data_IF_895530204298
#
_entry.id   IF_895530204298
#
_cell.length_a   1.000
_cell.length_b   1.000
_cell.length_c   1.000
_cell.angle_alpha   90.00
_cell.angle_beta   90.00
_cell.angle_gamma   90.00
#
_symmetry.space_group_name_H-M   'P 1'
#
loop_
_entity.id
_entity.type
_entity.pdbx_description
1 polymer ?
#
# COMPACT_ATOMS: atom_id res chain seq x y z
N UNK A 1 12.41 18.72 0.09
CA UNK A 1 12.49 18.12 -1.11
C UNK A 1 10.93 18.58 -1.79
N UNK A 2 10.92 18.51 -3.17
CA UNK A 2 9.63 18.93 -3.42
C UNK A 2 8.92 17.45 -3.98
N UNK A 3 7.89 17.42 -4.34
CA UNK A 3 7.00 16.53 -4.47
C UNK A 3 7.34 15.12 -4.90
N UNK A 4 7.95 15.75 -6.74
CA UNK A 4 8.17 14.94 -7.95
C UNK A 4 9.76 14.49 -6.72
N UNK A 5 10.23 14.68 -6.58
CA UNK A 5 11.68 14.36 -6.38
C UNK A 5 11.78 13.53 -4.59
N UNK A 6 10.87 13.14 -3.90
CA UNK A 6 10.21 12.74 -2.99
C UNK A 6 9.65 11.29 -3.66
N UNK A 7 8.92 11.70 -4.59
CA UNK A 7 8.38 10.29 -5.65
C UNK A 7 9.27 9.52 -6.07
N UNK A 8 10.33 10.03 -6.52
CA UNK A 8 11.20 9.55 -7.80
C UNK A 8 12.54 8.45 -6.52
N UNK A 9 12.22 9.15 -5.00
CA UNK A 9 13.27 8.72 -4.31
C UNK A 9 12.63 7.60 -3.70
N UNK A 10 11.24 7.26 -3.58
CA UNK A 10 10.37 5.84 -3.18
C UNK A 10 10.73 4.73 -4.19
N UNK A 11 10.72 5.47 -5.53
CA UNK A 11 10.75 4.48 -6.91
C UNK A 11 12.51 4.23 -7.21
N UNK A 12 13.56 4.94 -6.68
CA UNK A 12 14.78 4.20 -6.75
C UNK A 12 15.13 3.89 -5.73
N UNK A 13 14.47 3.69 -4.10
CA UNK A 13 14.87 2.96 -3.51
C UNK A 13 13.62 1.70 -3.00
N UNK A 14 12.35 1.53 -3.59
CA UNK A 14 12.00 0.43 -3.59
C UNK A 14 12.43 -0.51 -4.77
N UNK A 15 12.73 -0.07 -5.92
CA UNK A 15 13.22 -0.51 -6.75
C UNK A 15 15.11 -1.19 -6.88
N UNK A 16 15.78 -0.80 -5.97
CA UNK A 16 16.84 -0.97 -5.74
C UNK A 16 16.85 -2.55 -4.59
N UNK A 17 15.81 -2.80 -4.47
CA UNK A 17 16.38 -4.10 -3.65
C UNK A 17 15.46 -4.99 -4.43
N UNK A 18 16.70 -6.23 -3.58
CA UNK A 18 16.71 -7.64 -4.31
C UNK A 18 15.93 -8.64 -4.45
N UNK A 19 15.98 -9.33 -5.27
CA UNK A 19 14.96 -10.78 -5.24
C UNK A 19 13.30 -10.33 -5.83
N UNK A 20 12.82 -11.49 -5.73
CA UNK A 20 11.36 -11.20 -6.46
C UNK A 20 10.08 -10.21 -6.22
N UNK A 21 10.39 -9.19 -5.07
CA UNK A 21 9.86 -8.14 -3.62
C UNK A 21 10.57 -7.07 -5.44
N UNK A 22 12.00 -6.88 -5.28
CA UNK A 22 12.13 -5.91 -6.10
C UNK A 22 12.10 -5.96 -7.61
N UNK A 23 11.83 -7.18 -8.18
CA UNK A 23 11.53 -7.59 -9.83
C UNK A 23 9.96 -6.86 -9.49
N UNK A 24 9.00 -7.17 -8.74
CA UNK A 24 7.96 -6.54 -9.09
C UNK A 24 7.55 -4.85 -8.69
N UNK A 25 8.48 -4.21 -7.67
CA UNK A 25 9.11 -2.82 -8.12
C UNK A 25 9.18 -2.74 -9.55
N UNK A 26 9.99 -2.95 -9.89
CA UNK A 26 10.36 -2.85 -10.80
C UNK A 26 9.55 -3.22 -12.54
N UNK A 27 8.84 -4.18 -12.63
CA UNK A 27 7.64 -4.05 -13.66
C UNK A 27 6.48 -2.90 -12.95
N UNK A 28 6.19 -2.72 -11.96
CA UNK A 28 5.02 -1.30 -11.53
C UNK A 28 5.75 -0.12 -12.21
N UNK A 29 7.01 -0.10 -11.71
CA UNK A 29 7.59 1.32 -12.61
C UNK A 29 7.36 1.28 -13.89
N UNK A 30 8.03 -0.48 -14.64
CA UNK A 30 7.27 0.00 -16.07
C UNK A 30 6.42 0.30 -16.86
N UNK A 31 5.48 -0.51 -15.94
CA UNK A 31 3.91 -0.34 -16.23
C UNK A 31 3.22 1.23 -15.90
N UNK A 32 3.83 2.01 -14.85
CA UNK A 32 3.85 3.49 -14.53
C UNK A 32 4.00 4.38 -16.51
N UNK A 33 5.36 4.13 -16.29
CA UNK A 33 5.47 5.02 -17.27
C UNK A 33 5.09 4.67 -18.62
N UNK A 34 4.86 3.10 -18.74
CA UNK A 34 3.97 3.04 -20.07
C UNK A 34 2.45 3.39 -20.07
N UNK A 35 2.04 3.18 -18.59
CA UNK A 35 0.69 3.91 -18.70
C UNK A 35 0.67 5.57 -19.36
N UNK A 36 1.87 6.38 -18.71
CA UNK A 36 2.28 7.69 -18.85
C UNK A 36 2.40 7.56 -20.65
N UNK A 37 2.99 7.19 -21.37
CA UNK A 37 3.45 6.97 -22.61
C UNK A 37 1.88 6.72 -23.99
N UNK A 38 1.38 6.18 -23.23
CA UNK A 38 0.20 5.42 -23.90
C UNK A 38 -1.16 6.41 -23.53
N UNK A 39 -1.05 7.22 -22.97
CA UNK A 39 -2.57 8.21 -22.52
C UNK A 39 -3.66 8.82 -23.24
N UNK A 40 -2.49 9.44 -24.11
CA UNK A 40 -3.33 9.87 -25.23
C UNK A 40 -3.66 9.57 -26.46
N UNK A 41 -2.58 8.15 -26.91
CA UNK A 41 -2.56 7.35 -28.41
C UNK A 41 -3.86 5.91 -27.77
N UNK A 42 -3.83 5.29 -26.58
CA UNK A 42 -4.31 4.42 -26.65
C UNK A 42 -4.88 4.59 -24.84
N UNK A 43 -5.89 5.60 -24.19
CA UNK A 43 -6.51 5.65 -22.97
C UNK A 43 -6.38 4.33 -22.47
N UNK A 44 -7.23 3.49 -22.78
CA UNK A 44 -7.67 2.26 -22.24
C UNK A 44 -6.55 0.96 -21.93
N UNK A 45 -5.13 1.16 -22.94
CA UNK A 45 -4.57 0.15 -22.02
C UNK A 45 -3.26 1.33 -21.63
N UNK A 46 -3.63 2.45 -21.56
CA UNK A 46 -2.97 3.30 -20.29
C UNK A 46 -3.12 3.08 -18.68
N UNK A 47 -5.04 3.19 -18.91
CA UNK A 47 -5.17 2.99 -17.52
C UNK A 47 -5.28 1.31 -16.85
N UNK A 48 -5.30 0.40 -18.03
CA UNK A 48 -4.93 -1.11 -17.88
C UNK A 48 -3.35 -1.23 -17.60
N UNK A 49 -2.62 -0.17 -18.18
CA UNK A 49 -1.06 -0.48 -17.30
C UNK A 49 -0.70 0.17 -16.00
N UNK A 50 -1.84 1.26 -16.10
CA UNK A 50 -1.65 1.66 -14.62
C UNK A 50 -2.32 0.75 -13.26
N UNK A 51 -3.36 -0.26 -13.82
CA UNK A 51 -4.09 -1.12 -12.65
C UNK A 51 -2.87 -2.35 -12.35
N UNK A 52 -1.90 -2.58 -13.98
CA UNK A 52 -1.18 -3.80 -13.67
C UNK A 52 -0.23 -3.48 -12.33
N UNK A 53 -0.07 -1.85 -12.98
CA UNK A 53 1.47 -1.19 -11.95
C UNK A 53 0.73 -1.57 -10.73
N UNK A 54 -0.03 -1.32 -10.36
CA UNK A 54 -0.75 -1.43 -8.83
C UNK A 54 -0.74 -2.79 -8.61
N UNK A 55 -1.05 -3.63 -9.18
CA UNK A 55 -0.85 -4.96 -9.04
C UNK A 55 0.42 -5.62 -8.88
N UNK A 56 1.05 -5.04 -9.40
CA UNK A 56 3.06 -5.62 -9.42
C UNK A 56 3.21 -4.69 -7.77
N UNK A 57 3.10 -3.75 -7.53
CA UNK A 57 3.64 -2.87 -6.05
C UNK A 57 2.66 -3.50 -5.22
N UNK A 58 1.31 -4.16 -4.87
CA UNK A 58 0.93 -5.20 -4.59
C UNK A 58 1.33 -6.27 -3.86
N UNK A 59 2.36 -7.03 -5.27
CA UNK A 59 2.96 -7.90 -5.26
C UNK A 59 4.24 -8.08 -4.69
N UNK A 60 5.10 -7.22 -4.74
CA UNK A 60 6.06 -6.83 -3.62
C UNK A 60 5.88 -6.84 -2.13
N UNK A 61 4.71 -5.92 -1.87
CA UNK A 61 4.21 -6.14 -0.60
C UNK A 61 3.80 -7.19 -0.03
N UNK A 62 2.94 -8.17 -0.62
CA UNK A 62 2.55 -10.11 -0.17
C UNK A 62 3.57 -10.28 0.12
N UNK A 63 5.02 -10.47 -0.71
CA UNK A 63 5.89 -11.10 -0.80
C UNK A 63 6.90 -10.82 0.37
N UNK A 64 6.82 -9.47 0.40
CA UNK A 64 7.69 -8.94 1.73
C UNK A 64 7.10 -9.23 2.85
N UNK A 65 5.96 -9.15 3.24
CA UNK A 65 5.16 -9.60 4.25
C UNK A 65 5.09 -11.48 4.66
N UNK A 66 5.13 -12.01 3.52
CA UNK A 66 5.24 -13.82 3.68
C UNK A 66 7.23 -13.79 3.83
N UNK A 67 8.07 -13.07 3.01
CA UNK A 67 9.37 -12.76 3.42
C UNK A 67 10.11 -12.90 5.01
N UNK A 68 9.39 -11.61 5.26
CA UNK A 68 9.24 -11.31 7.22
C UNK A 68 8.38 -12.47 7.87
N UNK A 69 7.53 -13.30 7.13
CA UNK A 69 6.82 -14.72 8.16
C UNK A 69 5.60 -13.86 8.89
N UNK A 70 5.32 -12.81 8.34
CA UNK A 70 4.16 -12.18 9.38
C UNK A 70 3.09 -13.69 9.59
N UNK A 71 2.56 -13.50 10.89
CA UNK A 71 1.20 -14.65 11.02
C UNK A 71 0.05 -14.56 10.07
N UNK A 72 -0.47 -15.81 9.41
CA UNK A 72 -1.28 -15.84 8.39
C UNK A 72 -1.11 -15.72 6.80
N UNK A 73 0.43 -14.87 6.91
CA UNK A 73 0.97 -14.84 5.28
C UNK A 73 1.07 -15.77 4.63
N UNK A 74 0.86 -17.06 4.93
CA UNK A 74 0.86 -17.96 3.91
C UNK A 74 0.15 -18.11 3.52
N UNK A 75 -1.35 -17.59 3.79
CA UNK A 75 -2.04 -17.87 3.04
C UNK A 75 -3.00 -16.50 2.21
N UNK A 76 -1.98 -15.57 1.63
CA UNK A 76 -1.79 -14.79 0.73
C UNK A 76 -1.30 -15.56 -0.47
N UNK A 77 -2.52 -15.40 -1.87
CA UNK A 77 -2.15 -16.08 -3.08
C UNK A 77 -1.55 -15.23 -3.71
N UNK A 78 -0.25 -14.90 -4.23
CA UNK A 78 0.70 -13.53 -4.60
C UNK A 78 -0.08 -13.64 -6.03
N UNK A 79 -0.31 -14.77 -6.65
CA UNK A 79 -0.99 -15.06 -8.43
C UNK A 79 -2.88 -14.62 -8.17
N UNK A 80 -3.44 -14.27 -7.39
CA UNK A 80 -4.99 -13.92 -7.12
C UNK A 80 -4.93 -12.68 -7.36
N UNK A 81 -6.01 -12.56 -8.30
CA UNK A 81 -5.92 -10.66 -8.67
C UNK A 81 -6.55 -9.97 -7.15
N UNK A 82 -7.87 -10.83 -6.70
CA UNK A 82 -8.43 -10.50 -5.68
C UNK A 82 -7.32 -10.29 -4.56
N UNK A 83 -6.81 -10.84 -4.49
CA UNK A 83 -5.62 -10.75 -3.17
C UNK A 83 -4.58 -9.60 -3.65
N UNK A 84 -4.55 -9.22 -4.36
CA UNK A 84 -3.42 -7.94 -5.36
C UNK A 84 -4.59 -6.51 -4.74
N UNK A 85 -5.89 -6.90 -5.49
CA UNK A 85 -6.72 -5.81 -5.38
C UNK A 85 -7.25 -5.29 -4.01
N UNK A 86 -7.31 -6.33 -3.12
CA UNK A 86 -7.53 -5.90 -1.78
C UNK A 86 -6.09 -5.35 -0.95
N UNK A 87 -4.92 -5.43 -1.33
CA UNK A 87 -3.84 -4.41 -0.55
C UNK A 87 -3.98 -3.00 -0.87
N UNK A 88 -4.69 -2.55 -1.48
CA UNK A 88 -4.85 -0.98 -1.11
C UNK A 88 -5.89 -0.51 -0.02
N UNK A 89 -6.67 -1.14 0.34
CA UNK A 89 -7.82 -1.16 1.19
C UNK A 89 -7.31 -1.46 2.75
N UNK A 90 -6.09 -2.64 2.53
CA UNK A 90 -5.23 -2.98 3.72
C UNK A 90 -4.39 -1.81 4.07
N UNK A 91 -3.72 -1.02 2.67
CA UNK A 91 -2.69 0.20 3.00
C UNK A 91 -3.82 1.53 3.59
N UNK A 92 -4.98 1.60 3.44
CA UNK A 92 -5.89 2.10 3.57
C UNK A 92 -6.71 2.43 5.47
N UNK A 93 -6.58 1.26 5.52
CA UNK A 93 -6.44 0.91 6.76
C UNK A 93 -5.23 1.18 8.19
N UNK A 94 -4.03 0.54 7.52
CA UNK A 94 -3.07 0.89 8.23
C UNK A 94 -2.78 2.36 8.36
N UNK A 95 -2.90 3.01 7.29
CA UNK A 95 -3.01 4.50 6.83
C UNK A 95 -3.80 5.52 7.88
N UNK A 96 -5.72 4.98 7.83
CA UNK A 96 -5.93 5.59 8.80
C UNK A 96 -5.89 5.43 10.31
N UNK A 97 -5.51 4.68 10.76
CA UNK A 97 -4.81 3.72 12.00
C UNK A 97 -4.30 5.08 12.48
N UNK A 98 -2.89 4.92 11.21
CA UNK A 98 -1.82 6.21 12.02
C UNK A 98 -1.84 7.61 11.93
N UNK A 99 -3.10 7.83 11.24
CA UNK A 99 -2.99 9.00 10.60
C UNK A 99 -3.63 9.87 11.79
N UNK A 100 -4.29 9.48 12.68
CA UNK A 100 -4.80 10.72 14.04
C UNK A 100 -3.39 10.83 14.55
N UNK A 101 -2.54 10.07 14.83
CA UNK A 101 -1.09 10.17 15.50
C UNK A 101 -0.32 11.06 14.66
N UNK A 102 -0.51 11.00 13.18
CA UNK A 102 0.47 11.84 12.24
C UNK A 102 -0.42 13.30 12.28
N UNK A 103 -1.91 13.12 12.49
CA UNK A 103 -2.04 15.10 12.45
C UNK A 103 -1.68 15.59 14.11
N UNK A 104 -1.70 14.98 15.37
CA UNK A 104 -1.46 15.28 16.52
C UNK A 104 -0.03 15.78 16.43
N UNK A 105 0.92 15.38 15.54
CA UNK A 105 2.40 15.05 15.56
C UNK A 105 2.77 15.56 14.37
N UNK A 106 3.09 16.87 13.67
CA UNK A 106 3.89 16.81 12.38
C UNK A 106 4.76 15.91 12.37
N UNK A 107 4.34 14.99 11.31
CA UNK A 107 5.14 13.62 10.61
C UNK A 107 5.63 13.99 9.81
N UNK A 108 6.79 13.94 9.58
CA UNK A 108 7.51 13.75 8.48
C UNK A 108 7.66 12.39 7.58
N UNK A 109 7.86 12.02 6.44
CA UNK A 109 8.87 11.02 5.73
C UNK A 109 10.23 11.38 5.47
N UNK A 110 11.08 10.91 5.55
CA UNK A 110 12.56 10.77 4.96
C UNK A 110 13.19 9.75 5.50
N UNK A 111 14.18 9.45 3.82
CA UNK A 111 15.44 8.63 4.45
C UNK A 111 16.38 9.04 5.23
N UNK A 112 16.70 8.20 5.61
CA UNK A 112 18.31 8.00 6.63
C UNK A 112 18.96 6.86 6.05
N UNK A 113 20.47 7.73 6.34
CA UNK A 113 21.56 5.95 5.64
C UNK A 113 21.48 5.73 7.16
N UNK A 114 20.95 4.44 6.60
CA UNK A 114 22.20 2.90 7.38
C UNK A 114 22.73 1.75 7.41
N UNK A 115 23.87 1.93 7.46
CA UNK A 115 25.03 1.07 6.37
C UNK A 115 25.07 1.42 5.02
N UNK A 116 24.94 0.36 3.92
CA UNK A 116 24.84 0.90 2.69
C UNK A 116 23.53 0.67 1.98
N UNK A 117 22.62 1.59 2.95
CA UNK A 117 20.84 1.09 2.40
C UNK A 117 20.77 2.65 3.09
N UNK A 118 19.85 2.97 2.03
CA UNK A 118 18.72 4.23 2.50
C UNK A 118 17.58 3.51 3.12
N UNK A 119 17.24 3.85 4.04
CA UNK A 119 15.85 3.09 4.79
C UNK A 119 14.69 4.44 4.65
N UNK A 120 13.77 3.91 4.78
CA UNK A 120 12.60 5.31 5.03
C UNK A 120 12.00 5.25 6.15
N UNK A 121 11.74 6.26 6.69
CA UNK A 121 11.60 6.46 8.15
C UNK A 121 10.10 7.52 8.46
N UNK A 122 9.82 7.14 8.92
CA UNK A 122 9.17 8.54 9.85
C UNK A 122 10.03 9.09 10.74
N UNK A 123 9.44 10.69 10.89
CA UNK A 123 10.22 11.49 12.27
C UNK A 123 9.37 12.22 12.53
N UNK A 124 8.96 12.47 13.91
CA UNK A 124 8.26 13.21 14.85
C UNK A 124 9.08 14.30 15.53
N UNK A 125 8.23 15.28 15.07
CA UNK A 125 9.14 16.70 15.58
C UNK A 125 9.04 16.73 16.99
N UNK A 126 9.48 17.03 18.29
CA UNK A 126 9.02 17.34 19.57
C UNK A 126 9.88 18.64 19.68
N UNK A 127 9.29 19.16 20.94
CA UNK A 127 10.20 20.46 21.56
C UNK A 127 10.81 20.18 23.25
N UNK A 128 11.97 20.25 23.83
CA UNK A 128 11.97 20.05 24.72
C UNK A 128 12.92 21.70 25.00
N UNK A 129 12.64 22.09 26.32
CA UNK A 129 13.24 23.30 26.66
C UNK A 129 13.42 24.46 25.30
N UNK A 130 12.63 24.35 24.54
CA UNK A 130 13.01 25.10 22.75
C UNK A 130 13.93 24.67 22.22
N UNK A 131 14.50 23.57 22.08
CA UNK A 131 15.10 22.77 21.53
C UNK A 131 14.30 21.98 20.87
N UNK A 132 14.42 21.88 19.28
CA UNK A 132 13.77 20.67 18.73
C UNK A 132 14.78 19.80 18.25
N UNK A 133 13.51 18.62 18.48
CA UNK A 133 14.29 16.68 18.58
C UNK A 133 13.30 16.32 17.54
N UNK A 134 13.80 14.88 17.18
CA UNK A 134 13.25 14.17 16.26
C UNK A 134 13.01 12.90 16.79
N UNK A 135 11.66 12.73 16.93
CA UNK A 135 11.90 10.67 16.86
C UNK A 135 11.42 10.02 15.85
N UNK A 136 12.59 9.41 16.05
CA UNK A 136 12.43 7.89 14.62
C UNK A 136 11.97 6.66 15.67
N UNK A 137 10.73 6.40 15.53
CA UNK A 137 10.91 4.61 15.97
C UNK A 137 11.03 3.45 14.40
N UNK A 138 11.71 2.66 15.57
CA UNK A 138 12.52 1.58 14.83
C UNK A 138 11.87 -0.02 15.59
N UNK A 139 11.05 -0.21 14.92
CA UNK A 139 11.12 -0.22 13.45
C UNK A 139 9.50 0.96 13.15
N UNK A 140 9.80 1.12 11.90
CA UNK A 140 8.45 2.50 12.16
C UNK A 140 6.99 2.16 11.94
N UNK A 141 6.19 1.04 11.71
CA UNK A 141 4.82 0.66 12.06
C UNK A 141 5.02 -0.06 13.09
N UNK A 142 5.75 0.39 13.98
CA UNK A 142 5.82 -0.11 15.45
C UNK A 142 5.15 0.39 16.34
N UNK A 143 4.18 0.78 16.48
CA UNK A 143 3.39 1.55 17.35
C UNK A 143 3.44 1.55 18.71
N UNK A 144 3.82 1.84 19.78
CA UNK A 144 3.84 2.44 21.16
C UNK A 144 3.47 3.51 21.87
N UNK A 145 1.68 3.42 21.39
CA UNK A 145 1.32 4.64 22.09
C UNK A 145 0.66 3.91 22.90
N UNK A 146 -0.03 4.72 24.71
CA UNK A 146 -0.65 3.82 25.35
C UNK A 146 -1.79 5.41 25.68
N UNK A 147 -3.05 4.93 25.77
CA UNK A 147 -4.34 5.23 26.28
C UNK A 147 -4.30 6.16 27.61
N UNK A 148 -4.67 7.30 27.60
CA UNK A 148 -4.81 8.16 28.79
C UNK A 148 -5.85 6.83 29.24
N UNK A 149 -4.25 6.79 30.62
CA UNK A 149 -4.77 5.46 31.78
C UNK A 149 -3.43 4.39 31.70
N UNK A 150 -2.20 4.50 30.53
CA UNK A 150 -1.19 4.00 30.53
C UNK A 150 -1.46 2.75 30.15
N UNK A 151 -2.43 2.10 29.11
CA UNK A 151 -2.59 0.89 28.79
C UNK A 151 -2.11 1.08 26.93
N UNK A 152 -1.38 0.14 26.66
CA UNK A 152 -1.61 -0.11 25.15
C UNK A 152 -2.54 0.23 24.23
N UNK A 153 -3.11 1.27 23.15
CA UNK A 153 -4.23 1.35 22.75
C UNK A 153 -4.22 0.22 21.61
N UNK A 154 -5.57 -0.14 21.78
CA UNK A 154 -6.13 -1.24 21.09
C UNK A 154 -6.32 -0.94 19.45
N UNK A 155 -5.49 -0.91 18.52
CA UNK A 155 -5.32 -0.98 17.59
C UNK A 155 -6.07 -2.06 17.02
N UNK A 156 -6.24 -3.25 17.46
CA UNK A 156 -6.85 -4.25 17.21
C UNK A 156 -8.49 -3.93 16.89
N UNK A 157 -9.07 -3.25 18.14
CA UNK A 157 -9.86 -2.89 18.03
C UNK A 157 -10.36 -1.61 17.04
N UNK A 158 -9.48 -0.57 16.60
CA UNK A 158 -9.83 0.48 15.76
C UNK A 158 -9.68 -0.27 14.31
N UNK A 159 -8.63 -1.26 14.28
CA UNK A 159 -8.27 -1.92 12.49
C UNK A 159 -9.78 -2.74 12.87
N UNK A 160 -10.40 -3.53 13.90
CA UNK A 160 -11.40 -4.37 14.02
C UNK A 160 -12.78 -3.55 14.01
N UNK A 161 -12.96 -2.12 14.10
CA UNK A 161 -14.10 -1.08 14.08
C UNK A 161 -13.99 -0.62 12.42
N UNK A 162 -13.31 -0.38 12.34
CA UNK A 162 -13.16 0.26 10.51
C UNK A 162 -13.57 -1.42 9.58
N UNK A 163 -12.92 -2.55 10.20
CA UNK A 163 -13.17 -3.58 9.49
C UNK A 163 -14.78 -4.43 10.18
N UNK A 164 -15.43 -3.56 11.00
CA UNK A 164 -16.62 -4.22 11.10
C UNK A 164 -17.28 -4.75 9.39
N UNK A 165 -18.72 -5.49 9.56
CA UNK A 165 -19.43 -5.86 8.66
C UNK A 165 -19.02 -4.82 7.62
N UNK A 166 -19.46 -4.09 7.89
CA UNK A 166 -19.99 -2.79 6.81
C UNK A 166 -18.44 -2.08 6.21
N UNK A 167 -17.72 -2.32 6.65
CA UNK A 167 -16.45 -1.84 6.25
C UNK A 167 -15.97 -3.00 5.46
N UNK A 168 -16.05 -4.18 6.06
CA UNK A 168 -15.46 -5.69 5.20
C UNK A 168 -16.62 -5.96 3.70
N UNK A 169 -17.48 -5.05 3.77
CA UNK A 169 -18.79 -5.06 2.67
C UNK A 169 -18.41 -4.01 1.56
N UNK A 170 -17.54 -3.00 1.93
CA UNK A 170 -17.06 -1.80 1.37
C UNK A 170 -15.66 -2.42 1.14
N UNK A 171 -15.20 -3.01 1.65
CA UNK A 171 -13.73 -3.29 1.28
C UNK A 171 -13.99 -4.64 -0.13
N UNK A 172 -15.08 -5.73 0.19
CA UNK A 172 -15.35 -6.45 -0.68
C UNK A 172 -15.88 -5.99 -2.00
N UNK A 173 -16.70 -4.97 -2.14
CA UNK A 173 -17.26 -4.03 -3.03
C UNK A 173 -16.54 -3.37 -4.11
N UNK A 174 -15.26 -2.77 -3.01
CA UNK A 174 -14.24 -1.86 -3.40
C UNK A 174 -13.52 -3.51 -4.44
N UNK A 175 -12.62 -4.70 -3.99
CA UNK A 175 -12.18 -5.19 -4.46
C UNK A 175 -13.01 -5.98 -5.49
N UNK A 176 -14.54 -6.04 -5.91
CA UNK A 176 -14.76 -6.36 -7.00
C UNK A 176 -15.62 -5.40 -8.02
N UNK A 177 -15.60 -4.30 -7.83
CA UNK A 177 -15.58 -3.50 -8.83
C UNK A 177 -14.26 -3.40 -9.87
N UNK A 178 -12.95 -3.55 -8.94
CA UNK A 178 -11.98 -2.78 -9.30
C UNK A 178 -11.45 -4.22 -10.12
N UNK A 179 -11.24 -5.71 -9.80
CA UNK A 179 -11.08 -6.97 -10.41
C UNK A 179 -12.14 -6.92 -12.09
N UNK A 180 -13.41 -6.29 -12.06
CA UNK A 180 -14.53 -6.16 -12.89
C UNK A 180 -13.74 -5.05 -13.57
N UNK A 181 -13.33 -4.25 -13.79
CA UNK A 181 -12.68 -2.91 -14.25
C UNK A 181 -11.75 -3.33 -15.10
N UNK A 182 -10.55 -4.10 -14.83
CA UNK A 182 -9.26 -5.28 -15.52
C UNK A 182 -10.24 -5.54 -16.59
N UNK A 183 -11.15 -6.50 -16.78
CA UNK A 183 -11.51 -7.35 -17.57
C UNK A 183 -12.22 -6.17 -18.55
N UNK A 184 -12.82 -4.94 -18.06
CA UNK A 184 -13.53 -4.20 -19.06
C UNK A 184 -12.60 -3.63 -19.40
N UNK A 185 -11.44 -3.10 -19.31
CA UNK A 185 -10.68 -2.80 -20.21
C UNK A 185 -10.35 -3.25 -21.29
N UNK A 186 -10.13 -4.63 -21.06
CA UNK A 186 -9.50 -5.36 -21.89
C UNK A 186 -10.55 -6.39 -23.25
N UNK A 187 -11.54 -6.03 -22.68
CA UNK A 187 -12.62 -7.15 -23.49
C UNK A 187 -13.93 -6.09 -24.01
N UNK A 188 -14.31 -6.14 -25.04
CA UNK A 188 -15.64 -5.64 -25.90
C UNK A 188 -16.63 -6.22 -24.83
N UNK A 189 -17.48 -5.44 -24.03
CA UNK A 189 -19.15 -5.81 -23.63
C UNK A 189 -19.81 -5.94 -24.91
N UNK A 190 -21.37 -6.60 -24.77
CA UNK A 190 -22.61 -6.73 -25.05
C UNK A 190 -23.06 -5.05 -25.21
N UNK A 191 -22.52 -4.01 -24.61
CA UNK A 191 -23.11 -2.78 -24.39
C UNK A 191 -22.11 -1.89 -25.65
N UNK A 192 -20.71 -2.40 -26.00
CA UNK A 192 -19.56 -2.21 -26.99
C UNK A 192 -18.03 -2.06 -26.44
N UNK A 193 -17.61 -1.43 -26.99
CA UNK A 193 -16.04 -0.90 -26.92
C UNK A 193 -16.20 -0.19 -25.43
N UNK A 194 -15.14 -0.31 -24.66
CA UNK A 194 -14.85 0.10 -23.72
C UNK A 194 -13.81 1.50 -23.57
N UNK A 195 -15.15 2.65 -23.15
CA UNK A 195 -14.32 4.29 -23.29
C UNK A 195 -14.20 4.63 -21.86
N UNK A 196 -13.26 4.93 -21.33
CA UNK A 196 -12.91 5.34 -19.83
C UNK A 196 -13.32 6.51 -19.90
N UNK A 197 -13.90 7.16 -18.75
CA UNK A 197 -14.27 8.61 -18.76
C UNK A 197 -13.30 9.18 -18.23
N UNK A 198 -12.46 10.05 -18.48
CA UNK A 198 -11.16 10.51 -17.91
C UNK A 198 -10.09 9.61 -17.53
N UNK A 199 -9.12 9.39 -18.33
CA UNK A 199 -8.40 8.21 -18.09
C UNK A 199 -7.18 8.98 -17.37
N UNK A 200 -6.81 10.07 -17.80
CA UNK A 200 -5.25 10.82 -17.00
C UNK A 200 -6.29 10.18 -15.42
N UNK A 201 -7.00 10.70 -15.09
CA UNK A 201 -7.40 10.89 -13.77
C UNK A 201 -7.48 9.19 -12.54
N UNK A 202 -8.23 8.49 -13.95
CA UNK A 202 -8.03 6.86 -13.59
C UNK A 202 -6.52 6.52 -13.21
N UNK A 203 -5.51 7.12 -14.48
CA UNK A 203 -3.95 6.23 -14.52
C UNK A 203 -3.16 7.34 -13.54
N UNK A 204 -3.66 8.67 -12.56
CA UNK A 204 -3.75 8.83 -11.48
C UNK A 204 -3.50 8.40 -10.34
N UNK A 205 -5.19 7.72 -9.89
CA UNK A 205 -5.39 7.04 -9.44
C UNK A 205 -4.57 5.80 -8.93
N UNK A 206 -4.08 5.31 -10.09
CA UNK A 206 -3.30 4.39 -9.84
C UNK A 206 -1.98 3.91 -9.59
N UNK A 207 -1.29 5.69 -9.92
CA UNK A 207 -0.05 5.88 -9.71
C UNK A 207 0.12 6.11 -8.64
N UNK A 208 -1.03 6.63 -7.47
CA UNK A 208 -0.86 7.31 -6.19
C UNK A 208 -0.98 6.13 -5.48
N UNK A 209 -2.46 4.99 -5.90
CA UNK A 209 -2.08 3.77 -5.19
C UNK A 209 -1.16 2.60 -5.04
N UNK A 210 -0.12 2.72 -5.97
CA UNK A 210 1.29 2.23 -6.26
C UNK A 210 1.92 2.88 -5.38
N UNK A 211 1.97 4.51 -5.15
CA UNK A 211 2.96 5.32 -4.40
C UNK A 211 2.80 4.75 -2.91
N UNK A 212 1.56 4.64 -2.44
CA UNK A 212 1.32 4.22 -1.19
C UNK A 212 1.70 2.79 -0.93
N UNK A 213 1.50 2.17 -1.89
CA UNK A 213 1.87 0.81 -1.24
C UNK A 213 3.01 0.55 -1.11
N UNK A 214 4.18 0.88 -2.28
CA UNK A 214 5.35 1.15 -1.87
C UNK A 214 6.02 2.04 -1.24
N UNK A 215 5.19 2.85 -0.15
CA UNK A 215 5.78 3.45 0.93
C UNK A 215 5.36 2.63 2.32
N UNK A 216 4.65 1.82 1.69
CA UNK A 216 4.54 0.59 3.18
C UNK A 216 5.53 -0.60 2.87
N UNK A 217 5.89 -0.86 1.58
CA UNK A 217 6.10 -1.28 1.34
C UNK A 217 8.06 -1.14 1.98
N UNK A 218 8.23 0.30 1.61
CA UNK A 218 9.50 0.35 2.34
C UNK A 218 10.00 0.67 3.87
N UNK A 219 8.77 0.76 4.51
CA UNK A 219 8.54 0.81 5.93
C UNK A 219 8.81 -0.55 6.62
N UNK A 220 8.41 -1.75 6.02
CA UNK A 220 8.12 -2.64 6.33
C UNK A 220 9.84 -3.64 5.50
N UNK A 221 9.72 -3.73 4.75
CA UNK A 221 11.13 -4.51 4.16
C UNK A 221 12.43 -4.43 4.47
N UNK A 222 13.11 -3.19 4.93
CA UNK A 222 14.38 -3.06 5.87
C UNK A 222 14.45 -3.80 6.83
N UNK A 223 12.90 -3.79 8.10
CA UNK A 223 13.28 -4.68 8.97
C UNK A 223 12.53 -6.21 8.97
N UNK A 224 13.03 -6.77 10.21
CA UNK A 224 13.31 -8.42 10.06
C UNK A 224 12.22 -8.46 11.48
N UNK A 225 11.77 -7.45 12.19
CA UNK A 225 10.67 -7.30 13.06
C UNK A 225 9.36 -7.41 12.61
N UNK A 226 8.26 -8.19 12.87
CA UNK A 226 7.28 -8.43 12.95
C UNK A 226 6.98 -6.64 13.75
N UNK A 227 5.91 -5.52 12.91
CA UNK A 227 5.35 -4.55 12.85
C UNK A 227 4.15 -4.69 13.29
N UNK A 228 3.35 -4.26 14.54
CA UNK A 228 2.16 -4.37 15.35
C UNK A 228 0.92 -4.48 14.44
N UNK A 229 1.36 -3.10 13.82
CA UNK A 229 0.08 -2.26 13.32
C UNK A 229 -0.43 -3.23 11.77
N UNK A 230 1.36 -3.79 11.11
CA UNK A 230 1.09 -4.59 10.15
C UNK A 230 0.35 -5.88 10.74
N UNK A 231 0.64 -6.16 11.29
CA UNK A 231 0.00 -7.94 11.98
C UNK A 231 -1.24 -8.21 12.10
N UNK A 232 -1.46 -6.49 12.91
CA UNK A 232 -3.44 -6.44 12.66
C UNK A 232 -3.92 -6.10 11.42
N UNK A 233 -3.19 -5.10 10.38
CA UNK A 233 -3.95 -4.61 9.06
C UNK A 233 -4.18 -6.13 8.34
N UNK A 234 -2.86 -7.55 8.39
CA UNK A 234 -3.11 -8.32 7.85
C UNK A 234 -3.72 -9.38 8.87
N UNK A 235 -4.46 -9.40 9.37
CA UNK A 235 -5.22 -10.21 10.12
C UNK A 235 -6.50 -9.56 9.98
N UNK A 236 -6.71 -8.76 9.81
CA UNK A 236 -8.48 -8.25 8.94
C UNK A 236 -8.36 -8.45 7.31
N UNK A 237 -7.31 -8.39 6.86
CA UNK A 237 -7.24 -8.81 5.79
C UNK A 237 -7.29 -9.86 4.99
N UNK A 238 -6.97 -10.71 6.19
CA UNK A 238 -6.87 -12.21 5.83
C UNK A 238 -8.31 -12.48 5.91
N UNK A 239 -9.27 -11.95 7.09
CA UNK A 239 -10.60 -12.14 7.52
C UNK A 239 -11.56 -11.85 5.97
N UNK A 240 -11.08 -10.74 5.45
CA UNK A 240 -12.02 -10.27 4.57
C UNK A 240 -11.29 -11.41 3.05
N UNK A 241 -10.64 -11.83 2.77
CA UNK A 241 -10.18 -12.63 1.91
C UNK A 241 -11.29 -14.16 2.14
N UNK A 242 -11.02 -14.41 3.17
CA UNK A 242 -11.82 -15.59 3.69
C UNK A 242 -13.41 -15.47 3.06
N UNK A 243 -13.72 -14.24 3.38
CA UNK A 243 -15.34 -14.10 3.00
C UNK A 243 -15.81 -13.73 1.29
N UNK A 244 -14.40 -13.69 0.35
CA UNK A 244 -14.51 -13.01 -0.94
C UNK A 244 -14.80 -14.81 -1.79
N UNK A 245 -15.70 -14.75 -2.38
CA UNK A 245 -16.15 -15.80 -2.96
C UNK A 245 -14.98 -16.55 -3.99
N UNK A 246 -14.71 -17.57 -4.34
CA UNK A 246 -13.43 -17.98 -4.87
C UNK A 246 -13.29 -17.92 -6.40
N UNK A 247 -14.43 -17.83 -7.27
CA UNK A 247 -15.24 -17.87 -8.19
C UNK A 247 -14.67 -15.83 -8.88
N UNK A 248 -14.50 -15.14 -7.98
CA UNK A 248 -14.16 -13.83 -8.01
C UNK A 248 -12.78 -13.44 -8.92
N UNK A 249 -12.54 -14.41 -10.37
CA UNK A 249 -12.01 -13.74 -11.35
C UNK A 249 -11.79 -12.77 -12.43
#
# INVERSE_FOLDING_TARGET
MGTEQFQQSIFDNASAVGGHEGHAVRSCLRHLQRAKQLIEEMPELAVFSAITAQEEAATALLLTLRKRKYTGSEKLNIRNHVHKTGVLPMVELITSAFLPAATDFSVTLGFAEEGKRKVLKYKIPFRINNEQFYMEPVPPLQIFSKEKGGLPPDYHAKISKIATEAGIDSIFEHIKKLANERNRMLYASSSGIPEEVNPRSRVQYFDEAAMRTLILYLLIEPYHEKQNLVQEALSAYIKVLERVPPNLE
#
